data_IF_833577751469
#
_entry.id   IF_833577751469
#
_cell.length_a   1.000
_cell.length_b   1.000
_cell.length_c   1.000
_cell.angle_alpha   90.00
_cell.angle_beta   90.00
_cell.angle_gamma   90.00
#
_symmetry.space_group_name_H-M   'P 1'
#
loop_
_entity.id
_entity.type
_entity.pdbx_description
1 polymer ?
#
# COMPACT_ATOMS: atom_id res chain seq x y z
N UNK A 1 -8.34 -27.89 6.06
CA UNK A 1 -7.65 -26.67 5.85
C UNK A 1 -8.21 -25.73 6.90
N UNK A 2 -8.90 -26.37 7.90
CA UNK A 2 -9.52 -25.68 8.87
C UNK A 2 -8.25 -25.63 10.40
N UNK A 3 -8.23 -26.54 10.63
CA UNK A 3 -7.26 -26.30 12.11
C UNK A 3 -6.02 -25.68 12.04
N UNK A 4 -5.60 -25.46 11.29
CA UNK A 4 -4.28 -24.69 11.38
C UNK A 4 -4.45 -22.89 10.68
N UNK A 5 -5.68 -22.66 10.34
CA UNK A 5 -6.27 -21.65 10.14
C UNK A 5 -6.90 -20.77 11.28
N UNK A 6 -7.72 -21.94 11.85
CA UNK A 6 -8.24 -21.27 13.31
C UNK A 6 -7.15 -21.16 14.18
N UNK A 7 -6.12 -21.88 14.30
CA UNK A 7 -5.17 -21.85 15.38
C UNK A 7 -4.26 -20.57 14.80
N UNK A 8 -4.19 -20.20 14.23
CA UNK A 8 -3.86 -18.72 13.32
C UNK A 8 -4.67 -17.25 14.51
N UNK A 9 -5.85 -17.78 13.94
CA UNK A 9 -6.69 -16.95 14.52
C UNK A 9 -6.44 -16.72 15.81
N UNK A 10 -6.59 -17.90 16.65
CA UNK A 10 -6.86 -17.85 17.70
C UNK A 10 -5.37 -17.61 18.78
N UNK A 11 -4.05 -17.51 17.73
CA UNK A 11 -3.22 -17.14 18.34
C UNK A 11 -2.97 -15.41 18.48
N UNK A 12 -4.06 -14.67 17.57
CA UNK A 12 -3.78 -13.48 17.30
C UNK A 12 -4.45 -12.75 19.00
N UNK A 13 -5.15 -13.54 19.28
CA UNK A 13 -5.63 -13.26 21.28
C UNK A 13 -4.36 -13.56 22.34
N UNK A 14 -3.48 -14.37 21.79
CA UNK A 14 -2.90 -15.06 22.61
C UNK A 14 -1.31 -13.70 22.86
N UNK A 15 -0.41 -13.91 23.88
CA UNK A 15 0.44 -13.92 23.91
C UNK A 15 1.20 -13.94 23.76
N UNK A 16 2.99 -13.47 23.02
CA UNK A 16 3.89 -13.92 21.68
C UNK A 16 4.64 -14.56 22.84
N UNK A 17 4.69 -15.76 22.80
CA UNK A 17 5.73 -16.79 23.12
C UNK A 17 6.48 -17.32 22.21
N UNK A 18 8.12 -18.00 22.41
CA UNK A 18 9.40 -18.83 21.57
C UNK A 18 8.49 -19.42 20.85
N UNK A 19 7.70 -20.55 21.48
CA UNK A 19 6.94 -21.77 20.18
C UNK A 19 6.00 -21.26 19.19
N UNK A 20 5.08 -19.97 20.02
CA UNK A 20 4.29 -19.53 19.27
C UNK A 20 4.79 -18.38 17.62
N UNK A 21 5.68 -17.86 18.52
CA UNK A 21 6.69 -17.03 17.30
C UNK A 21 7.23 -18.39 16.26
N UNK A 22 7.44 -19.33 16.69
CA UNK A 22 8.03 -20.49 15.88
C UNK A 22 6.54 -20.71 14.90
N UNK A 23 5.71 -21.06 15.25
CA UNK A 23 4.33 -21.35 14.55
C UNK A 23 4.02 -20.09 13.69
N UNK A 24 4.08 -18.92 13.79
CA UNK A 24 4.05 -18.09 13.15
C UNK A 24 5.21 -18.05 12.09
N UNK A 25 6.49 -18.34 12.00
CA UNK A 25 7.66 -18.17 11.11
C UNK A 25 7.33 -19.35 10.12
N UNK A 26 6.70 -20.46 10.57
CA UNK A 26 6.81 -21.94 9.95
C UNK A 26 5.83 -21.43 8.82
N UNK A 27 4.51 -20.63 9.70
CA UNK A 27 3.32 -20.01 8.84
C UNK A 27 3.22 -19.07 7.57
N UNK A 28 4.29 -18.34 7.92
CA UNK A 28 4.68 -17.25 6.86
C UNK A 28 5.86 -17.86 5.50
N UNK A 29 7.09 -19.08 5.62
CA UNK A 29 7.33 -19.61 5.47
C UNK A 29 6.49 -20.45 3.90
N UNK A 30 5.47 -21.11 3.97
CA UNK A 30 4.42 -22.03 3.76
C UNK A 30 4.28 -20.88 2.14
N UNK A 31 4.02 -21.92 1.18
CA UNK A 31 3.64 -21.80 -0.07
C UNK A 31 1.79 -21.15 -0.36
N UNK A 32 1.16 -21.27 1.03
CA UNK A 32 -0.08 -20.63 1.36
C UNK A 32 -0.48 -19.59 1.54
N UNK A 33 -0.37 -18.63 0.21
CA UNK A 33 -1.16 -17.11 0.91
C UNK A 33 -1.79 -17.20 1.92
N UNK A 34 -2.89 -17.75 2.19
CA UNK A 34 -4.33 -17.62 3.05
C UNK A 34 -3.76 -17.58 4.32
N UNK A 35 -2.74 -18.68 4.81
CA UNK A 35 -1.47 -19.06 5.73
C UNK A 35 -1.05 -17.79 6.21
N UNK A 36 -0.20 -16.72 5.29
CA UNK A 36 0.59 -16.06 5.18
C UNK A 36 0.03 -14.59 6.08
N UNK A 37 -1.38 -14.50 5.16
CA UNK A 37 -2.00 -13.37 5.58
C UNK A 37 -2.51 -13.42 7.05
N UNK A 38 -2.99 -14.73 7.76
CA UNK A 38 -3.18 -15.23 9.20
C UNK A 38 -2.20 -14.96 9.76
N UNK A 39 -1.15 -15.23 9.60
CA UNK A 39 0.16 -14.90 10.17
C UNK A 39 0.57 -13.43 10.14
N UNK A 40 0.71 -12.49 9.22
CA UNK A 40 1.00 -11.21 9.43
C UNK A 40 -0.14 -10.35 10.13
N UNK A 41 -1.12 -10.98 10.43
CA UNK A 41 -2.29 -10.37 11.51
C UNK A 41 -2.06 -10.70 12.47
N UNK A 42 -1.55 -12.20 13.12
CA UNK A 42 -1.33 -12.00 14.49
C UNK A 42 -0.25 -11.57 14.63
N UNK A 43 0.74 -11.00 13.85
CA UNK A 43 1.96 -10.14 14.28
C UNK A 43 1.69 -9.05 14.38
N UNK A 44 0.50 -8.39 13.72
CA UNK A 44 0.00 -7.19 13.91
C UNK A 44 -0.83 -6.82 15.42
N UNK A 45 -1.72 -8.54 15.66
CA UNK A 45 -2.20 -8.57 17.17
C UNK A 45 -1.24 -8.38 18.34
N UNK A 46 0.26 -9.05 18.16
CA UNK A 46 1.09 -9.15 18.78
C UNK A 46 1.63 -7.85 19.42
N UNK A 47 1.85 -7.06 17.87
CA UNK A 47 2.78 -5.75 17.92
C UNK A 47 4.06 -5.77 18.90
N UNK A 48 4.40 -4.50 19.62
CA UNK A 48 5.76 -4.66 20.11
C UNK A 48 6.93 -4.38 18.61
N UNK A 49 7.87 -3.90 19.18
CA UNK A 49 9.06 -3.59 18.24
C UNK A 49 9.56 -4.44 17.03
N UNK A 50 9.76 -5.64 17.32
CA UNK A 50 9.90 -6.50 16.69
C UNK A 50 9.06 -6.72 15.32
N UNK A 51 8.01 -6.82 15.72
CA UNK A 51 6.90 -7.30 15.14
C UNK A 51 6.36 -6.01 13.81
N UNK A 52 6.47 -5.02 14.63
CA UNK A 52 6.41 -3.60 14.22
C UNK A 52 7.30 -3.04 12.80
N UNK A 53 8.24 -3.65 13.25
CA UNK A 53 9.39 -3.38 11.95
C UNK A 53 9.68 -4.71 10.84
N UNK A 54 9.33 -6.00 11.42
CA UNK A 54 8.96 -6.82 10.30
C UNK A 54 7.85 -6.23 9.00
N UNK A 55 6.57 -5.99 10.56
CA UNK A 55 5.21 -5.47 9.21
C UNK A 55 5.64 -4.16 8.43
N UNK A 56 6.78 -3.17 8.90
CA UNK A 56 7.07 -1.69 8.56
C UNK A 56 7.81 -2.44 7.40
N UNK A 57 8.86 -3.35 7.32
CA UNK A 57 9.72 -3.86 6.03
C UNK A 57 8.60 -4.17 4.78
N UNK A 58 7.83 -5.25 5.12
CA UNK A 58 6.69 -6.01 4.41
C UNK A 58 6.10 -4.73 3.41
N UNK A 59 5.50 -4.01 4.37
CA UNK A 59 4.68 -2.72 4.65
C UNK A 59 5.31 -1.83 2.91
N UNK A 60 6.87 -1.35 3.16
CA UNK A 60 7.52 -0.97 2.30
C UNK A 60 7.46 -1.26 1.06
N UNK A 61 7.57 -3.22 0.82
CA UNK A 61 7.38 -3.47 -0.53
C UNK A 61 6.95 -2.49 -1.92
N UNK A 62 7.51 -2.35 -2.80
CA UNK A 62 6.56 -2.05 -4.02
C UNK A 62 5.34 -2.59 -4.25
N UNK A 63 4.59 -1.92 -4.48
CA UNK A 63 3.11 -2.60 -5.22
C UNK A 63 3.49 -2.00 -6.68
N UNK A 64 3.50 -3.15 -7.31
CA UNK A 64 3.83 -3.15 -8.77
C UNK A 64 2.22 -2.51 -9.64
N UNK A 65 1.37 -3.16 -9.26
CA UNK A 65 -0.40 -2.74 -9.21
C UNK A 65 -1.22 -3.28 -8.16
N UNK A 66 -2.40 -2.73 -8.17
CA UNK A 66 -3.39 -2.78 -7.19
C UNK A 66 -3.50 -4.39 -7.03
N UNK A 67 -3.85 -5.19 -6.22
CA UNK A 67 -4.27 -6.40 -6.53
C UNK A 67 -5.56 -7.16 -7.24
N UNK A 68 -6.30 -6.13 -7.47
CA UNK A 68 -7.71 -6.05 -8.04
C UNK A 68 -6.89 -5.92 -9.73
N UNK A 69 -5.79 -5.78 -10.31
CA UNK A 69 -5.37 -5.46 -11.31
C UNK A 69 -4.67 -6.80 -11.46
N UNK A 70 -4.45 -7.36 -11.37
CA UNK A 70 -3.32 -8.95 -11.59
C UNK A 70 -4.57 -9.62 -11.79
N UNK A 71 -4.25 -10.11 -12.74
CA UNK A 71 -4.83 -12.03 -13.02
C UNK A 71 -5.12 -12.99 -11.61
N UNK A 72 -6.18 -13.66 -11.37
CA UNK A 72 -6.47 -14.40 -10.53
C UNK A 72 -5.28 -15.10 -10.47
N UNK A 73 -4.83 -15.50 -8.87
CA UNK A 73 -3.71 -16.80 -8.85
C UNK A 73 -2.12 -16.45 -9.39
N UNK A 74 -1.80 -15.37 -9.80
CA UNK A 74 -0.67 -14.94 -10.12
C UNK A 74 0.59 -14.68 -8.54
N UNK A 75 1.70 -15.21 -8.73
CA UNK A 75 2.56 -14.25 -7.65
C UNK A 75 2.16 -12.96 -7.43
N UNK A 76 2.74 -12.13 -8.17
CA UNK A 76 2.33 -10.51 -8.19
C UNK A 76 1.15 -10.21 -7.68
N UNK A 77 -0.53 -11.04 -7.35
CA UNK A 77 -1.41 -10.28 -6.75
C UNK A 77 -0.88 -11.37 -5.29
N UNK A 78 -0.68 -12.19 -5.29
CA UNK A 78 -0.64 -12.67 -3.68
C UNK A 78 0.56 -11.78 -2.76
N UNK A 79 1.54 -11.23 -3.56
CA UNK A 79 2.74 -10.28 -3.10
C UNK A 79 1.88 -9.02 -2.58
N UNK A 80 1.17 -8.48 -3.62
CA UNK A 80 0.16 -7.50 -3.39
C UNK A 80 -0.99 -7.38 -1.99
N UNK A 81 -1.33 -7.98 -1.82
CA UNK A 81 -2.57 -8.77 -0.79
C UNK A 81 -1.59 -8.91 0.80
N UNK A 82 -0.30 -9.34 0.29
CA UNK A 82 0.62 -9.21 1.82
C UNK A 82 0.93 -8.12 2.12
N UNK A 83 1.61 -7.20 1.14
CA UNK A 83 1.62 -5.72 1.51
C UNK A 83 0.45 -5.17 1.90
N UNK A 84 -1.03 -5.25 1.53
CA UNK A 84 -1.47 -4.52 1.75
C UNK A 84 -1.99 -4.97 3.60
N UNK A 85 -2.01 -6.46 3.72
CA UNK A 85 -2.11 -7.15 4.55
C UNK A 85 -1.09 -6.76 5.79
N UNK A 86 -0.09 -6.62 5.59
CA UNK A 86 1.16 -5.45 6.57
C UNK A 86 0.59 -3.79 6.95
N UNK A 87 -0.09 -3.39 5.56
CA UNK A 87 0.24 -1.74 6.07
C UNK A 87 -1.05 -2.18 6.82
N UNK A 88 -2.18 -2.62 6.67
CA UNK A 88 -3.45 -2.86 7.58
C UNK A 88 -3.01 -3.49 9.01
N UNK A 89 -1.99 -4.50 9.26
CA UNK A 89 -1.51 -5.00 10.63
C UNK A 89 -0.93 -3.89 11.45
N UNK A 90 -0.07 -3.30 10.92
CA UNK A 90 0.85 -2.16 11.34
C UNK A 90 0.12 -0.36 11.85
N UNK A 91 -1.07 -0.32 11.12
CA UNK A 91 -2.18 0.50 11.08
C UNK A 91 -2.04 0.86 13.20
N UNK A 92 -2.31 -0.25 13.59
CA UNK A 92 -2.26 0.40 15.35
C UNK A 92 -1.34 0.59 16.04
N UNK A 93 0.11 0.51 15.24
CA UNK A 93 1.44 0.08 15.77
C UNK A 93 2.32 1.77 15.03
N UNK A 94 1.33 2.50 14.44
CA UNK A 94 2.37 3.70 13.98
C UNK A 94 2.40 4.28 14.87
N UNK A 95 3.57 5.17 15.12
CA UNK A 95 3.96 6.34 16.15
C UNK A 95 4.36 7.81 15.17
N UNK A 96 4.36 8.44 16.40
CA UNK A 96 4.55 10.05 15.58
C UNK A 96 6.46 9.99 14.52
N UNK A 97 6.97 9.15 14.91
CA UNK A 97 8.17 8.86 14.02
C UNK A 97 7.88 8.52 12.94
N UNK A 98 6.93 7.70 12.29
CA UNK A 98 6.56 6.98 11.08
C UNK A 98 6.07 8.12 10.34
N UNK A 99 5.81 8.97 10.93
CA UNK A 99 4.99 10.12 9.91
C UNK A 99 6.14 10.35 8.72
N UNK A 100 7.17 10.74 8.16
CA UNK A 100 8.01 10.72 7.06
C UNK A 100 7.85 9.30 6.67
N UNK A 101 8.07 8.25 7.12
CA UNK A 101 7.95 6.96 6.08
C UNK A 101 6.70 6.95 5.99
N UNK A 102 5.50 7.12 6.33
CA UNK A 102 4.36 7.00 5.93
C UNK A 102 4.14 7.78 4.86
N UNK A 103 4.35 9.44 4.81
CA UNK A 103 4.96 10.08 3.66
C UNK A 103 5.47 9.90 2.62
N UNK A 104 6.56 9.17 2.46
CA UNK A 104 7.70 8.64 1.68
C UNK A 104 6.57 7.84 1.08
N UNK A 105 6.50 6.90 1.55
CA UNK A 105 5.35 5.76 1.22
C UNK A 105 4.74 5.91 0.28
N UNK A 106 3.71 6.89 0.70
CA UNK A 106 2.50 7.84 -0.35
C UNK A 106 3.05 8.79 -1.53
N UNK A 107 4.07 9.40 -1.38
CA UNK A 107 4.22 9.90 -2.56
C UNK A 107 4.79 9.14 -3.89
N UNK A 108 5.88 7.92 -3.06
CA UNK A 108 6.31 6.96 -4.37
C UNK A 108 5.02 6.61 -4.78
N UNK A 109 4.23 6.48 -4.02
CA UNK A 109 2.83 5.27 -5.15
C UNK A 109 1.75 5.18 -4.66
N UNK A 110 1.48 6.61 -4.56
CA UNK A 110 -0.07 7.01 -4.40
C UNK A 110 -1.31 6.41 -4.75
N UNK A 111 -1.07 5.44 -6.04
CA UNK A 111 -1.99 4.89 -6.56
C UNK A 111 -2.43 3.69 -6.17
N UNK A 112 -0.98 2.75 -5.52
CA UNK A 112 -1.97 1.73 -4.69
C UNK A 112 -1.54 2.22 -2.96
N UNK A 113 -1.17 3.35 -2.32
CA UNK A 113 -1.35 3.70 -1.00
C UNK A 113 -2.50 4.21 -0.78
N UNK A 114 -3.95 4.17 -1.05
CA UNK A 114 -4.97 3.92 -0.56
C UNK A 114 -5.49 3.71 0.79
N UNK A 115 -4.57 2.61 1.24
CA UNK A 115 -4.27 1.86 2.21
C UNK A 115 -4.02 2.36 3.22
N UNK A 116 -2.54 3.41 3.00
CA UNK A 116 -2.13 4.33 3.87
C UNK A 116 -2.98 5.66 4.02
N UNK A 117 -3.73 5.79 3.90
CA UNK A 117 -4.67 7.32 3.63
C UNK A 117 -5.06 7.11 5.49
N UNK A 118 -6.01 6.53 6.03
CA UNK A 118 -6.02 6.44 7.19
C UNK A 118 -5.10 6.60 8.14
N UNK A 119 -4.03 6.18 8.31
CA UNK A 119 -2.54 6.29 8.77
C UNK A 119 -2.12 7.67 8.59
N UNK A 120 -1.81 8.16 7.76
CA UNK A 120 -1.64 9.50 7.12
C UNK A 120 -2.30 10.43 7.73
N UNK A 121 -4.11 9.80 8.47
CA UNK A 121 -4.84 10.96 8.73
C UNK A 121 -4.48 11.13 10.23
N UNK A 122 -4.15 9.82 11.03
CA UNK A 122 -3.46 9.67 12.26
C UNK A 122 -2.73 10.54 12.23
N UNK A 123 -2.01 10.46 11.17
CA UNK A 123 -0.64 11.34 11.94
C UNK A 123 -0.23 12.71 11.02
N UNK A 124 -1.53 13.14 10.37
CA UNK A 124 -1.59 14.39 9.60
C UNK A 124 -1.00 15.42 10.33
N UNK A 125 -1.37 15.90 11.44
CA UNK A 125 -0.33 16.93 12.35
C UNK A 125 1.23 17.07 12.80
N UNK A 126 1.70 16.08 12.46
CA UNK A 126 3.11 15.14 12.71
C UNK A 126 3.84 14.97 11.01
N UNK A 127 3.07 14.99 10.01
CA UNK A 127 3.54 15.13 8.64
C UNK A 127 4.91 16.40 8.68
N UNK A 128 5.69 15.60 7.87
CA UNK A 128 7.20 16.84 7.57
C UNK A 128 7.13 17.97 6.87
N UNK A 129 6.67 18.90 7.34
CA UNK A 129 6.14 20.18 6.26
C UNK A 129 7.37 20.31 4.95
N UNK A 130 8.49 20.58 5.74
CA UNK A 130 9.67 20.53 4.83
C UNK A 130 9.62 19.58 3.54
N UNK A 131 9.03 18.38 3.92
CA UNK A 131 9.21 17.06 2.65
C UNK A 131 7.77 17.47 1.85
N UNK A 132 6.60 18.21 2.68
CA UNK A 132 5.69 18.40 1.72
C UNK A 132 5.57 19.55 0.54
N UNK A 133 6.72 20.49 1.22
CA UNK A 133 7.20 21.83 0.09
C UNK A 133 8.14 20.49 -0.96
N UNK A 134 9.43 19.71 -0.78
CA UNK A 134 10.07 19.21 -1.78
C UNK A 134 9.35 18.42 -2.35
N UNK A 135 8.15 17.37 -2.03
CA UNK A 135 7.04 17.40 -3.18
C UNK A 135 6.01 17.92 -4.08
N UNK A 136 5.69 19.25 -3.10
CA UNK A 136 5.23 20.44 -4.50
C UNK A 136 6.23 20.79 -5.44
N UNK A 137 7.43 20.31 -5.30
CA UNK A 137 8.27 21.51 -5.93
C UNK A 137 8.68 20.23 -7.09
N UNK A 138 8.63 18.62 -7.05
CA UNK A 138 8.86 17.38 -7.38
C UNK A 138 7.52 17.46 -8.55
N UNK A 139 7.50 17.95 -9.96
CA UNK A 139 6.82 17.34 -10.27
C UNK A 139 5.98 15.96 -10.71
N UNK A 140 6.95 14.88 -10.60
CA UNK A 140 6.59 13.42 -10.14
C UNK A 140 5.68 13.29 -9.20
N UNK A 141 5.65 14.25 -7.87
CA UNK A 141 5.07 13.54 -6.88
C UNK A 141 3.97 14.72 -6.34
N UNK A 142 3.51 16.06 -7.50
CA UNK A 142 2.61 16.60 -7.59
C UNK A 142 1.22 15.94 -7.46
N UNK A 143 1.02 15.10 -7.52
CA UNK A 143 -0.12 14.52 -8.02
C UNK A 143 -0.39 13.62 -6.81
N UNK A 144 0.57 13.05 -6.40
CA UNK A 144 0.15 12.20 -4.76
C UNK A 144 0.36 13.17 -4.21
N UNK A 145 0.87 14.47 -4.08
CA UNK A 145 0.31 15.55 -3.24
C UNK A 145 -1.03 16.11 -3.13
N UNK A 146 -1.44 16.46 -4.16
CA UNK A 146 -2.74 16.33 -4.73
C UNK A 146 -3.79 15.53 -4.30
N UNK A 147 -4.09 13.95 -4.20
CA UNK A 147 -4.46 13.45 -3.38
C UNK A 147 -4.09 13.42 -2.04
N UNK A 148 -3.27 12.85 -1.39
CA UNK A 148 -2.87 13.16 -0.26
C UNK A 148 -3.72 14.61 0.42
N UNK A 149 -3.66 16.03 -0.10
CA UNK A 149 -4.63 17.32 0.41
C UNK A 149 -6.32 16.95 0.10
N UNK A 150 -6.79 16.23 -0.75
CA UNK A 150 -8.17 15.81 -1.29
C UNK A 150 -8.29 14.84 -0.29
N UNK A 151 -7.51 14.18 0.12
CA UNK A 151 -8.11 12.66 1.04
C UNK A 151 -8.19 12.69 2.61
N UNK A 152 -6.67 13.55 3.28
CA UNK A 152 -6.17 13.62 4.47
C UNK A 152 -7.13 15.31 4.90
N UNK A 153 -8.18 15.38 5.51
CA UNK A 153 -8.52 16.24 5.70
C UNK A 153 -7.95 17.48 6.55
N UNK A 154 -7.32 16.22 7.82
CA UNK A 154 -6.84 17.37 8.69
C UNK A 154 -5.36 17.74 8.50
N UNK A 155 -4.87 17.24 7.12
CA UNK A 155 -2.97 17.72 7.29
C UNK A 155 -3.22 19.32 7.32
N UNK A 156 -2.31 19.38 8.21
CA UNK A 156 -1.65 21.23 7.96
C UNK A 156 -1.63 21.58 6.98
N UNK A 157 -2.44 23.22 6.90
CA UNK A 157 -1.83 23.80 5.82
C UNK A 157 -2.77 23.02 4.35
N UNK A 158 -3.79 22.57 4.31
CA UNK A 158 -4.34 21.88 3.88
C UNK A 158 -4.40 22.42 2.20
N UNK A 159 -5.64 24.20 3.15
CA UNK A 159 -6.09 24.50 2.03
C UNK A 159 -4.68 25.35 1.33
N UNK A 160 -3.64 25.84 1.91
CA UNK A 160 -2.81 26.71 1.27
C UNK A 160 -2.18 26.01 0.35
N UNK A 161 -1.58 24.57 0.22
CA UNK A 161 -1.71 23.33 -0.61
C UNK A 161 -2.24 23.03 -1.74
N UNK A 162 -3.81 23.01 -1.33
CA UNK A 162 -4.64 22.42 -2.28
C UNK A 162 -5.07 24.29 -2.63
N UNK A 163 -4.71 25.35 -2.91
CA UNK A 163 -4.97 26.73 -3.83
C UNK A 163 -3.46 26.82 -4.70
N UNK A 164 -2.08 26.62 -4.03
CA UNK A 164 -0.95 25.95 -4.35
C UNK A 164 -0.76 25.28 -5.79
N UNK A 165 -1.76 24.33 -5.77
CA UNK A 165 -1.87 23.06 -6.72
C UNK A 165 -2.65 23.33 -7.84
N UNK A 166 -3.69 23.86 -7.24
CA UNK A 166 -4.39 24.39 -8.30
C UNK A 166 -4.09 25.43 -9.12
N UNK A 167 -3.47 26.53 -8.79
CA UNK A 167 -3.03 27.41 -9.53
C UNK A 167 -1.65 27.05 -10.42
N UNK A 168 -1.25 26.05 -10.64
CA UNK A 168 -0.13 25.18 -11.28
C UNK A 168 -0.52 25.59 -13.22
N UNK A 169 0.17 26.01 -13.73
CA UNK A 169 -0.01 26.53 -14.91
C UNK A 169 0.02 25.44 -16.04
N UNK A 170 0.93 24.39 -15.37
CA UNK A 170 1.21 22.79 -16.16
C UNK A 170 0.53 22.00 -15.92
N UNK A 171 -0.26 21.58 -17.33
CA UNK A 171 -0.56 20.29 -17.15
C UNK A 171 0.32 19.32 -16.43
N UNK A 172 0.04 18.33 -15.68
CA UNK A 172 0.10 17.44 -14.78
C UNK A 172 1.10 16.07 -15.87
N UNK A 173 2.28 15.37 -15.94
CA UNK A 173 2.62 14.66 -17.18
C UNK A 173 1.38 13.43 -17.17
N UNK A 174 0.33 13.71 -17.06
CA UNK A 174 -0.68 13.00 -17.53
C UNK A 174 -0.60 12.47 -18.63
N UNK A 175 0.14 12.40 -20.14
CA UNK A 175 -0.16 12.09 -21.14
C UNK A 175 0.85 11.32 -21.33
N UNK A 176 1.68 10.62 -20.43
CA UNK A 176 2.55 9.86 -20.56
C UNK A 176 2.14 8.52 -20.33
N UNK A 177 1.47 8.40 -18.66
CA UNK A 177 1.34 7.07 -18.32
C UNK A 177 -0.11 6.53 -18.70
N UNK A 178 -1.16 7.60 -19.04
CA UNK A 178 -2.86 7.01 -19.54
C UNK A 178 -3.06 6.56 -21.21
N UNK A 179 -1.48 7.13 -21.78
CA UNK A 179 -1.23 6.28 -22.93
C UNK A 179 -0.87 5.51 -22.98
N UNK A 180 0.08 4.60 -22.35
CA UNK A 180 1.18 3.48 -22.32
C UNK A 180 -0.08 2.46 -21.93
N UNK A 181 -1.33 2.63 -20.81
CA UNK A 181 -2.35 1.97 -20.89
C UNK A 181 -3.01 1.59 -22.08
N UNK A 182 -3.40 2.55 -22.48
CA UNK A 182 -3.97 2.70 -24.14
C UNK A 182 -3.96 1.68 -24.70
N UNK A 183 -2.73 1.81 -25.13
CA UNK A 183 -1.98 1.38 -26.19
C UNK A 183 -1.18 -0.23 -25.99
N UNK A 184 -1.33 -0.33 -24.25
CA UNK A 184 -0.74 -2.19 -24.11
C UNK A 184 -2.54 -2.40 -24.68
N UNK A 185 -3.52 -2.05 -23.92
CA UNK A 185 -5.26 -2.70 -24.34
C UNK A 185 -5.28 -2.72 -25.47
N UNK A 186 -5.37 -1.63 -26.46
CA UNK A 186 -5.05 -1.71 -28.02
C UNK A 186 -4.50 -3.29 -28.59
N UNK A 187 -3.40 -3.28 -28.39
CA UNK A 187 -2.79 -4.83 -28.58
C UNK A 187 -3.13 -5.83 -28.52
N UNK A 188 -4.18 -5.63 -27.12
CA UNK A 188 -4.41 -7.14 -27.04
C UNK A 188 -6.29 -6.79 -27.95
N UNK A 189 -6.89 -6.17 -28.42
CA UNK A 189 -7.90 -6.33 -29.25
C UNK A 189 -7.22 -7.18 -30.45
N UNK A 190 -8.09 -8.51 -30.20
CA UNK A 190 -7.82 -9.48 -31.68
C UNK A 190 -8.56 -8.17 -32.62
N UNK A 191 -7.71 -8.13 -34.16
CA UNK A 191 -8.58 -7.24 -35.07
C UNK A 191 -9.73 -8.36 -35.43
N UNK A 192 -10.92 -7.71 -36.04
CA UNK A 192 -12.13 -8.14 -36.26
C UNK A 192 -12.22 -9.13 -37.51
N UNK A 193 -10.77 -9.09 -38.31
CA UNK A 193 -11.02 -9.60 -39.79
C UNK A 193 -10.64 -11.22 -39.70
N UNK A 194 -10.52 -11.70 -38.81
CA UNK A 194 -10.46 -13.36 -39.40
C UNK A 194 -11.94 -13.62 -39.14
N UNK A 195 -12.56 -13.58 -39.93
CA UNK A 195 -13.59 -14.10 -40.53
C UNK A 195 -12.98 -15.41 -41.46
N UNK A 196 -12.65 -16.14 -41.46
CA UNK A 196 -12.52 -17.67 -42.39
C UNK A 196 -13.26 -17.77 -43.06
N UNK A 197 -13.44 -17.88 -44.51
CA UNK A 197 -14.21 -18.34 -45.68
C UNK A 197 -13.91 -19.87 -45.37
N UNK A 198 -15.42 -20.36 -45.62
CA UNK A 198 -15.29 -21.90 -45.86
C UNK A 198 -15.37 -22.77 -45.33
#
# INVERSE_FOLDING_TARGET
>A
MSKLADRLKALATMKETKERRTEIDLALAQNRWGLRILAIRVLGAWGGPRNKAWLREKADQPMLRHPWRYPKRTPGRWEAIETQAAQRAIAPHVTREDAAWLLNRHLADWANGGTLLPMLGALAPHLPRERIEAAYQDPAQRESLLWLCFHVRNLSDRLYWMRRLATLHEPPPLAGRLLLHAEADALKSPSPDARKPA
#
